data_IF_086758221437
#
_entry.id   IF_086758221437
#
_cell.length_a   1.000
_cell.length_b   1.000
_cell.length_c   1.000
_cell.angle_alpha   90.00
_cell.angle_beta   90.00
_cell.angle_gamma   90.00
#
_symmetry.space_group_name_H-M   'P 1'
#
loop_
_entity.id
_entity.type
_entity.pdbx_description
1 polymer ?
#
# COMPACT_ATOMS: atom_id res chain seq x y z
N UNK A 1 3.41 -8.77 -11.82
CA UNK A 1 2.98 -7.63 -11.26
C UNK A 1 2.49 -7.17 -10.45
N UNK A 2 2.32 -6.04 -9.80
CA UNK A 2 2.04 -5.78 -8.48
C UNK A 2 0.29 -5.43 -8.36
N UNK A 3 -0.41 -6.30 -7.38
CA UNK A 3 -1.45 -5.97 -7.87
C UNK A 3 -2.22 -4.96 -7.07
N UNK A 4 -3.28 -4.09 -7.61
CA UNK A 4 -3.38 -2.59 -7.31
C UNK A 4 -3.76 -2.97 -5.73
N UNK A 5 -4.07 -1.59 -5.44
CA UNK A 5 -4.60 -1.27 -3.65
C UNK A 5 -5.12 -0.33 -3.19
N UNK A 6 -5.55 0.18 -2.44
CA UNK A 6 -5.93 1.47 -1.61
C UNK A 6 -4.94 1.67 -0.45
N UNK A 7 -4.74 3.01 -0.34
CA UNK A 7 -3.56 3.13 0.98
C UNK A 7 -4.36 4.53 1.62
N UNK A 8 -5.03 4.17 2.36
CA UNK A 8 -6.06 4.96 3.32
C UNK A 8 -6.32 5.00 4.91
N UNK A 9 -6.88 5.99 5.68
CA UNK A 9 -6.93 5.03 6.67
C UNK A 9 -8.76 4.39 6.40
N UNK A 10 -8.83 3.37 7.73
CA UNK A 10 -9.79 2.49 7.70
C UNK A 10 -11.27 3.34 8.54
N UNK A 11 -11.25 4.32 8.41
CA UNK A 11 -12.42 5.02 9.21
C UNK A 11 -13.92 4.56 8.25
N UNK A 12 -15.08 4.77 9.07
CA UNK A 12 -16.50 4.69 8.59
C UNK A 12 -16.72 5.44 7.19
N UNK A 13 -16.04 6.79 7.06
CA UNK A 13 -15.99 7.50 6.32
C UNK A 13 -15.34 7.47 4.71
N UNK A 14 -14.23 6.73 4.70
CA UNK A 14 -12.85 6.08 3.82
C UNK A 14 -13.73 4.45 3.51
N UNK A 15 -14.71 4.04 4.11
CA UNK A 15 -15.20 2.28 3.74
C UNK A 15 -15.99 2.68 3.07
N UNK A 16 -16.86 4.11 3.18
CA UNK A 16 -17.76 4.47 2.24
C UNK A 16 -17.62 4.73 0.80
N UNK A 17 -16.21 5.39 1.01
CA UNK A 17 -15.52 6.14 -0.69
C UNK A 17 -14.96 4.70 -1.36
N UNK A 18 -14.21 3.68 -0.53
CA UNK A 18 -13.44 2.55 -1.17
C UNK A 18 -14.65 1.27 -1.75
N UNK A 19 -15.23 1.75 -1.55
CA UNK A 19 -16.73 0.60 -2.03
C UNK A 19 -16.44 0.46 -3.48
N UNK A 20 -16.50 2.04 -3.72
CA UNK A 20 -16.32 2.94 -5.64
C UNK A 20 -14.99 2.24 -6.26
N UNK A 21 -14.12 1.70 -5.40
CA UNK A 21 -12.97 0.82 -6.09
C UNK A 21 -12.94 -0.52 -6.89
N UNK A 22 -12.49 -1.11 -7.44
CA UNK A 22 -12.37 -2.82 -8.07
C UNK A 22 -11.16 -3.57 -6.88
N UNK A 23 -10.17 -3.12 -6.34
CA UNK A 23 -9.20 -3.43 -5.64
C UNK A 23 -9.62 -4.08 -4.33
N UNK A 24 -8.78 -5.54 -4.05
CA UNK A 24 -9.08 -6.00 -3.04
C UNK A 24 -8.51 -5.82 -1.98
N UNK A 25 -7.35 -4.77 -1.66
CA UNK A 25 -6.89 -4.39 -0.72
C UNK A 25 -6.66 -3.11 -0.11
N UNK A 26 -6.76 -3.20 1.11
CA UNK A 26 -7.01 -1.77 1.46
C UNK A 26 -5.59 -1.58 2.74
N UNK A 27 -4.64 -0.33 2.24
CA UNK A 27 -3.53 -0.30 3.66
C UNK A 27 -4.07 0.69 4.30
N UNK A 28 -3.43 0.93 5.27
CA UNK A 28 -4.09 1.89 6.04
C UNK A 28 -2.84 1.85 7.17
N UNK A 29 -2.30 3.29 7.56
CA UNK A 29 -0.86 3.40 8.34
C UNK A 29 -1.82 4.87 9.44
N UNK A 30 -2.76 4.24 10.48
CA UNK A 30 -2.99 4.84 11.83
C UNK A 30 -1.74 5.36 12.39
N UNK A 31 -0.24 4.99 12.57
CA UNK A 31 0.44 5.22 13.05
C UNK A 31 1.69 6.23 12.58
N UNK A 32 1.25 6.64 11.50
CA UNK A 32 2.23 6.91 10.38
C UNK A 32 3.57 6.68 10.38
N UNK A 33 3.55 5.37 10.09
CA UNK A 33 4.91 4.38 9.91
C UNK A 33 5.56 5.05 9.06
N UNK A 34 4.94 5.68 7.92
CA UNK A 34 5.76 5.78 6.73
C UNK A 34 6.47 7.30 6.85
N UNK A 35 5.87 8.14 7.43
CA UNK A 35 6.39 9.23 7.70
C UNK A 35 5.21 10.47 8.53
N UNK A 36 4.43 10.61 8.18
CA UNK A 36 3.61 11.45 9.25
C UNK A 36 3.97 13.24 8.63
N UNK A 37 2.70 14.05 8.89
CA UNK A 37 2.79 15.00 9.04
C UNK A 37 2.90 15.44 7.46
N UNK A 38 1.56 15.12 6.81
CA UNK A 38 1.38 16.04 5.45
C UNK A 38 2.18 15.54 4.30
N UNK A 39 3.03 14.50 4.22
CA UNK A 39 4.17 14.66 3.18
C UNK A 39 3.18 14.48 2.02
N UNK A 40 2.43 13.78 1.72
CA UNK A 40 1.57 13.00 0.37
C UNK A 40 0.62 14.18 0.65
N UNK A 41 -0.18 13.91 -0.56
CA UNK A 41 -1.48 14.60 -0.83
C UNK A 41 -2.71 14.28 -0.37
N UNK A 42 -2.69 12.68 0.21
CA UNK A 42 -3.68 12.24 1.03
C UNK A 42 -3.63 12.10 2.13
N UNK A 43 -2.68 12.15 3.15
CA UNK A 43 -2.15 12.99 4.15
C UNK A 43 -2.76 14.09 4.67
N UNK A 44 -2.25 14.91 3.10
CA UNK A 44 -2.45 16.87 3.79
C UNK A 44 -3.83 16.80 3.75
N UNK A 45 -4.83 16.39 3.11
CA UNK A 45 -6.68 16.20 2.69
C UNK A 45 -6.56 15.86 4.20
N UNK A 46 -6.63 14.50 4.51
CA UNK A 46 -7.12 14.14 5.96
C UNK A 46 -6.33 15.15 7.11
N UNK A 47 -5.48 15.67 6.77
CA UNK A 47 -4.88 16.57 7.98
C UNK A 47 -6.20 17.99 7.84
N UNK A 48 -6.32 18.74 6.77
CA UNK A 48 -7.45 19.33 6.57
C UNK A 48 -9.15 18.65 6.66
N UNK A 49 -9.92 17.81 7.04
CA UNK A 49 -11.17 17.24 7.15
C UNK A 49 -11.62 17.13 5.89
N UNK A 50 -10.98 16.52 4.77
CA UNK A 50 -10.85 15.48 3.79
C UNK A 50 -11.07 14.05 3.78
N UNK A 51 -11.30 13.64 2.94
CA UNK A 51 -11.00 11.69 2.44
C UNK A 51 -10.03 11.97 1.56
N UNK A 52 -8.30 11.55 2.41
CA UNK A 52 -7.46 11.13 1.32
C UNK A 52 -7.33 9.55 1.17
N UNK A 53 -7.58 9.26 0.04
CA UNK A 53 -6.70 8.01 -0.75
C UNK A 53 -5.62 8.04 -1.98
N UNK A 54 -4.77 7.12 -1.49
CA UNK A 54 -3.67 7.47 -2.87
C UNK A 54 -4.42 5.79 -2.91
N UNK A 55 -4.36 5.73 -4.44
CA UNK A 55 -5.01 4.34 -5.31
C UNK A 55 -3.12 3.93 -6.23
N UNK A 56 -2.56 3.12 -6.21
CA UNK A 56 -1.86 2.40 -6.00
C UNK A 56 -2.40 1.50 -7.41
N UNK A 57 -2.05 1.57 -8.51
CA UNK A 57 -2.42 0.95 -9.57
C UNK A 57 -2.11 -0.51 -9.92
N UNK A 58 -0.87 -0.25 -9.46
CA UNK A 58 -0.02 -1.22 -9.69
C UNK A 58 1.23 -0.84 -10.71
N UNK A 59 2.18 -1.98 -11.57
CA UNK A 59 3.29 -1.53 -11.97
C UNK A 59 3.22 -0.57 -13.42
N UNK A 60 3.71 0.67 -13.16
CA UNK A 60 3.25 1.48 -14.52
C UNK A 60 3.75 1.22 -15.83
N UNK A 61 4.45 -0.02 -15.66
CA UNK A 61 4.71 -0.75 -17.36
C UNK A 61 3.22 -1.54 -17.63
N UNK A 62 2.69 -1.85 -17.07
CA UNK A 62 1.32 -2.18 -17.02
C UNK A 62 0.03 -1.80 -17.06
N UNK A 63 -0.57 -1.61 -18.76
CA UNK A 63 -1.54 -0.44 -19.19
C UNK A 63 -2.65 -1.29 -18.91
N UNK A 64 -2.81 -2.70 -18.74
CA UNK A 64 -4.28 -3.61 -18.74
C UNK A 64 -5.32 -3.17 -17.87
N UNK A 65 -4.90 -2.56 -17.05
CA UNK A 65 -5.95 -1.97 -16.00
C UNK A 65 -6.13 -0.67 -15.99
N UNK A 66 -5.90 0.30 -16.95
CA UNK A 66 -5.92 1.62 -16.98
C UNK A 66 -7.61 1.76 -17.01
N UNK A 67 -8.38 1.02 -18.23
CA UNK A 67 -9.91 1.23 -18.35
C UNK A 67 -10.50 1.14 -17.25
N UNK A 68 -10.28 -0.06 -16.40
CA UNK A 68 -10.60 -0.21 -14.73
C UNK A 68 -10.43 0.94 -13.82
N UNK A 69 -9.26 1.43 -13.96
CA UNK A 69 -8.80 2.45 -13.30
C UNK A 69 -9.66 3.86 -13.49
N UNK A 70 -9.80 4.47 -14.61
CA UNK A 70 -10.98 5.28 -15.07
C UNK A 70 -12.37 5.10 -14.86
N UNK A 71 -13.08 3.38 -14.58
CA UNK A 71 -14.52 3.33 -14.26
C UNK A 71 -14.43 3.38 -12.84
N UNK A 72 -13.43 3.03 -12.50
CA UNK A 72 -13.52 3.35 -10.23
C UNK A 72 -12.99 4.92 -10.67
N UNK A 73 -12.55 5.98 -10.53
CA UNK A 73 -12.44 7.13 -11.05
C UNK A 73 -14.18 7.42 -10.98
N UNK A 74 -14.74 7.79 -12.38
CA UNK A 74 -15.82 7.97 -13.12
C UNK A 74 -17.04 7.56 -12.00
N UNK A 75 -16.32 6.25 -11.44
CA UNK A 75 -18.26 5.81 -10.80
C UNK A 75 -17.57 6.92 -9.55
N UNK A 76 -16.77 7.12 -8.97
CA UNK A 76 -16.67 7.86 -7.93
C UNK A 76 -16.47 9.18 -8.13
N UNK A 77 -16.74 9.67 -9.09
CA UNK A 77 -16.88 10.92 -9.28
C UNK A 77 -18.30 11.32 -9.76
N UNK A 78 -19.02 10.58 -9.79
CA UNK A 78 -20.54 10.18 -10.61
C UNK A 78 -21.45 10.30 -9.02
N UNK A 79 -20.87 9.15 -8.12
CA UNK A 79 -21.55 9.08 -6.60
C UNK A 79 -20.96 10.26 -5.62
N UNK A 80 -20.35 11.54 -6.29
CA UNK A 80 -19.96 12.42 -5.69
C UNK A 80 -20.75 13.99 -6.05
N UNK A 81 -21.35 13.49 -7.38
CA UNK A 81 -22.02 14.50 -8.00
C UNK A 81 -21.23 15.17 -8.76
N UNK A 82 -20.26 15.23 -8.98
CA UNK A 82 -19.08 15.91 -9.98
C UNK A 82 -19.56 15.73 -11.61
N UNK A 83 -19.75 15.01 -11.86
CA UNK A 83 -20.15 14.51 -13.15
C UNK A 83 -21.80 13.72 -13.15
N UNK A 84 -22.12 14.05 -14.44
CA UNK A 84 -24.09 14.06 -14.23
C UNK A 84 -23.71 11.99 -15.20
N UNK A 85 -22.94 11.44 -14.68
CA UNK A 85 -23.00 10.09 -15.26
C UNK A 85 -23.77 9.39 -14.58
N UNK A 86 -24.29 8.00 -14.32
CA UNK A 86 -24.65 7.06 -13.91
C UNK A 86 -23.77 6.74 -12.63
N UNK A 87 -24.01 6.59 -11.39
CA UNK A 87 -23.10 6.05 -10.65
C UNK A 87 -23.33 4.39 -10.37
N UNK A 88 -22.55 3.68 -10.31
CA UNK A 88 -22.83 2.57 -10.30
C UNK A 88 -21.58 1.40 -9.48
N UNK A 89 -22.07 1.48 -7.68
CA UNK A 89 -21.23 0.90 -7.24
C UNK A 89 -20.74 0.03 -7.62
N UNK A 90 -19.13 -0.85 -7.23
CA UNK A 90 -18.89 -1.62 -7.26
C UNK A 90 -19.25 -2.85 -6.30
N UNK A 91 -19.80 -4.16 -6.92
CA UNK A 91 -20.12 -4.94 -5.96
C UNK A 91 -19.57 -5.08 -4.92
N UNK A 92 -20.04 -4.89 -3.53
CA UNK A 92 -19.51 -5.05 -2.22
C UNK A 92 -18.89 -6.36 -1.85
N UNK A 93 -17.54 -6.28 -2.47
CA UNK A 93 -15.94 -7.16 -2.41
C UNK A 93 -15.88 -7.20 -0.48
N UNK A 94 -15.49 -8.03 -0.10
CA UNK A 94 -14.85 -8.52 1.12
C UNK A 94 -13.34 -8.13 0.53
N UNK A 95 -12.85 -7.15 1.49
CA UNK A 95 -11.35 -5.98 1.33
C UNK A 95 -10.94 -7.03 2.43
N UNK A 96 -9.77 -7.07 1.81
CA UNK A 96 -8.47 -7.83 3.09
C UNK A 96 -8.21 -5.89 3.58
N UNK A 97 -8.09 -5.67 4.81
CA UNK A 97 -7.18 -4.50 5.20
C UNK A 97 -6.05 -4.77 6.32
N UNK A 98 -4.82 -4.35 5.97
CA UNK A 98 -3.81 -4.26 6.13
C UNK A 98 -3.36 -3.06 6.83
N UNK A 99 -2.69 -3.72 7.99
CA UNK A 99 -1.67 -2.13 8.85
C UNK A 99 -0.16 -1.86 8.59
N UNK A 100 0.13 -0.78 8.46
CA UNK A 100 1.32 -0.80 8.42
C UNK A 100 2.03 -0.57 9.57
N UNK A 101 3.12 -1.88 9.95
CA UNK A 101 3.33 -2.24 11.66
C UNK A 101 5.03 -1.40 11.17
N UNK A 102 5.88 -1.70 10.42
CA UNK A 102 7.40 -1.19 10.27
C UNK A 102 7.66 -0.89 8.97
N UNK A 103 9.04 -0.12 8.31
CA UNK A 103 9.85 -0.22 7.62
C UNK A 103 11.06 -0.65 7.55
N UNK A 104 11.55 -1.16 6.00
CA UNK A 104 13.08 -1.45 6.45
C UNK A 104 13.27 -0.50 5.94
N UNK A 105 14.73 -0.15 6.89
CA UNK A 105 15.38 0.82 6.25
C UNK A 105 16.80 0.48 6.56
N UNK A 106 17.73 0.49 5.29
CA UNK A 106 19.06 0.24 5.17
C UNK A 106 19.86 1.15 6.27
N UNK A 107 20.45 0.08 7.33
CA UNK A 107 21.75 0.73 8.27
C UNK A 107 22.64 0.86 8.04
N UNK A 108 23.50 0.07 6.70
CA UNK A 108 24.62 -0.58 6.65
C UNK A 108 24.59 -0.42 4.90
N UNK A 109 26.02 -0.04 4.31
CA UNK A 109 25.92 -0.44 2.84
C UNK A 109 26.22 -2.11 2.80
N UNK A 110 25.61 -2.38 1.54
CA UNK A 110 25.12 -4.08 1.19
C UNK A 110 23.78 -4.33 1.99
N UNK A 111 23.12 -3.82 1.64
CA UNK A 111 21.58 -4.07 2.04
C UNK A 111 21.34 -5.07 0.94
N UNK A 112 20.67 -5.95 0.77
CA UNK A 112 20.19 -6.92 -0.11
C UNK A 112 18.62 -7.64 0.13
N UNK A 113 17.91 -7.97 -0.31
CA UNK A 113 17.18 -8.78 -0.30
C UNK A 113 17.15 -10.13 -0.48
N UNK A 114 17.05 -11.27 0.22
CA UNK A 114 16.90 -12.53 0.37
C UNK A 114 16.78 -13.34 -0.82
N UNK A 115 17.38 -14.10 -1.63
CA UNK A 115 16.63 -14.97 -3.03
C UNK A 115 15.21 -15.24 -2.75
N UNK A 116 14.19 -14.30 -3.70
CA UNK A 116 13.00 -14.98 -3.86
C UNK A 116 12.30 -13.35 -3.34
N UNK A 117 13.21 -12.77 -2.88
CA UNK A 117 12.77 -11.30 -1.86
C UNK A 117 12.22 -10.41 -2.30
N UNK A 118 11.38 -9.14 -2.14
CA UNK A 118 11.74 -8.16 -2.89
C UNK A 118 11.56 -8.04 -4.25
N UNK A 119 10.55 -8.48 -4.87
CA UNK A 119 10.28 -8.39 -6.18
C UNK A 119 8.90 -7.58 -6.32
N UNK A 120 8.31 -8.14 -5.47
CA UNK A 120 6.98 -7.22 -5.48
C UNK A 120 6.03 -6.93 -4.41
N UNK A 121 5.36 -5.96 -4.32
CA UNK A 121 4.63 -5.95 -2.89
C UNK A 121 3.55 -7.41 -2.57
N UNK A 122 3.17 -6.99 -1.44
CA UNK A 122 2.13 -8.17 -1.05
C UNK A 122 2.92 -9.46 -0.62
N UNK A 123 4.76 -9.82 -1.05
CA UNK A 123 5.12 -11.23 -0.72
C UNK A 123 4.77 -11.25 0.95
N UNK A 124 4.01 -12.87 1.35
CA UNK A 124 3.80 -13.24 2.61
C UNK A 124 5.10 -13.52 3.27
N UNK A 125 5.40 -13.02 4.48
CA UNK A 125 6.45 -14.03 5.15
C UNK A 125 6.23 -14.58 6.32
N UNK A 126 6.70 -15.49 7.26
CA UNK A 126 6.21 -15.48 8.21
C UNK A 126 7.37 -15.17 9.94
N UNK A 127 7.20 -14.93 10.67
CA UNK A 127 8.09 -15.22 12.19
C UNK A 127 9.00 -16.20 11.87
N UNK A 128 9.92 -15.47 11.80
CA UNK A 128 11.64 -16.56 11.53
C UNK A 128 11.90 -16.44 10.06
N UNK A 129 11.10 -15.73 9.23
CA UNK A 129 12.14 -15.67 7.59
C UNK A 129 12.93 -14.36 7.37
N UNK A 130 14.20 -15.10 6.53
CA UNK A 130 15.00 -13.94 6.41
C UNK A 130 14.74 -13.66 5.40
N UNK A 131 14.15 -12.35 5.20
CA UNK A 131 13.99 -11.71 3.93
C UNK A 131 14.74 -10.47 3.39
N UNK A 132 15.98 -10.38 4.05
CA UNK A 132 17.21 -9.78 3.59
C UNK A 132 18.39 -9.57 4.75
N UNK A 133 19.49 -8.73 3.68
CA UNK A 133 20.53 -8.93 5.17
C UNK A 133 20.89 -7.12 4.67
N UNK A 134 21.77 -6.90 6.09
CA UNK A 134 22.85 -6.16 6.08
C UNK A 134 23.83 -6.33 6.18
N UNK A 135 24.69 -6.31 5.46
CA UNK A 135 26.22 -7.25 5.13
C UNK A 135 25.82 -8.21 5.26
N UNK A 136 26.45 -8.78 6.55
CA UNK A 136 26.09 -10.44 6.58
C UNK A 136 25.36 -10.65 7.62
N UNK A 137 24.83 -9.73 8.62
CA UNK A 137 23.38 -9.59 9.34
C UNK A 137 22.00 -10.22 9.19
N UNK A 138 21.24 -11.37 9.38
CA UNK A 138 20.32 -11.32 8.59
C UNK A 138 18.92 -10.51 9.06
N UNK A 139 18.09 -9.95 7.97
CA UNK A 139 17.19 -9.38 8.48
C UNK A 139 15.98 -10.42 9.19
N UNK A 140 15.50 -10.67 10.06
CA UNK A 140 14.70 -11.62 10.50
C UNK A 140 13.34 -11.17 10.56
N UNK A 141 11.89 -12.10 10.47
CA UNK A 141 10.82 -11.25 10.95
C UNK A 141 10.78 -11.81 11.89
N UNK A 142 9.87 -10.90 12.84
CA UNK A 142 9.48 -11.11 14.09
C UNK A 142 7.88 -11.70 14.61
N UNK A 143 7.13 -11.24 13.44
CA UNK A 143 6.07 -11.71 13.65
C UNK A 143 5.68 -12.38 11.81
N UNK A 144 4.53 -12.70 11.37
CA UNK A 144 4.02 -12.98 10.20
C UNK A 144 3.10 -11.85 9.48
N UNK A 145 3.57 -11.37 8.57
CA UNK A 145 2.96 -10.49 7.49
C UNK A 145 3.07 -10.47 5.86
N UNK A 146 3.20 -8.93 5.51
CA UNK A 146 3.53 -9.27 4.15
C UNK A 146 4.56 -7.49 3.87
N UNK A 147 5.64 -7.86 3.11
CA UNK A 147 6.71 -6.92 2.22
C UNK A 147 5.35 -6.10 1.75
N UNK A 148 5.63 -4.90 1.32
CA UNK A 148 5.16 -4.26 0.63
C UNK A 148 5.71 -2.73 0.22
N UNK A 149 5.66 -2.24 -0.83
CA UNK A 149 6.63 -1.28 -1.73
C UNK A 149 8.15 -1.77 -1.31
N UNK A 150 8.42 -3.07 -1.85
CA UNK A 150 10.24 -3.60 -1.95
C UNK A 150 10.47 -2.26 -3.22
N UNK A 151 11.55 -2.17 -3.05
CA UNK A 151 12.71 -0.58 -3.66
C UNK A 151 13.50 -1.66 -4.35
N UNK A 152 13.57 -1.39 -5.53
CA UNK A 152 14.97 -1.73 -6.60
C UNK A 152 16.12 -1.58 -5.62
N UNK A 153 17.31 -2.70 -6.27
CA UNK A 153 18.74 -2.21 -6.09
C UNK A 153 19.13 -0.55 -5.82
N UNK A 154 18.53 -0.14 -6.43
CA UNK A 154 19.26 1.76 -7.04
C UNK A 154 18.79 2.25 -5.85
N UNK A 155 17.78 1.78 -4.66
CA UNK A 155 17.42 2.38 -3.83
C UNK A 155 18.36 1.50 -2.02
N UNK A 156 18.82 0.75 -2.16
CA UNK A 156 19.67 0.69 -1.39
C UNK A 156 20.82 0.92 -0.43
N UNK A 157 20.77 2.17 -0.08
CA UNK A 157 21.74 3.12 0.24
C UNK A 157 21.04 3.00 1.60
N UNK A 158 22.44 3.33 2.45
CA UNK A 158 22.55 3.69 4.14
C UNK A 158 21.34 4.97 3.85
N UNK A 159 20.18 5.08 5.71
CA UNK A 159 19.09 5.63 5.76
C UNK A 159 18.07 5.50 4.55
N UNK A 160 18.18 5.20 3.43
CA UNK A 160 17.03 4.98 2.85
C UNK A 160 15.95 3.97 2.93
N UNK A 161 14.36 4.11 2.80
CA UNK A 161 13.41 2.91 2.86
C UNK A 161 13.65 1.97 1.89
N UNK A 162 13.67 1.03 2.24
CA UNK A 162 13.60 -0.13 0.70
C UNK A 162 12.39 -1.00 0.62
N UNK A 163 11.61 -1.20 2.04
CA UNK A 163 10.14 -1.12 2.09
C UNK A 163 9.79 -1.07 3.38
N UNK A 164 8.37 -1.65 3.28
CA UNK A 164 6.99 -1.83 4.18
C UNK A 164 6.71 -2.70 5.04
N UNK A 165 6.89 -3.44 6.18
CA UNK A 165 5.87 -4.79 6.88
C UNK A 165 4.40 -4.19 6.72
N UNK A 166 3.63 -5.23 6.42
CA UNK A 166 2.24 -4.95 6.95
C UNK A 166 1.61 -5.75 7.28
N UNK A 167 1.02 -5.92 8.19
CA UNK A 167 -0.29 -7.00 9.01
C UNK A 167 -1.26 -7.02 8.61
N UNK A 168 -2.48 -8.34 8.61
CA UNK A 168 -3.61 -8.21 7.90
C UNK A 168 -4.59 -8.11 9.47
N UNK A 169 -5.28 -7.04 9.32
CA UNK A 169 -6.34 -6.87 10.65
C UNK A 169 -7.32 -7.72 10.09
N UNK A 170 -7.40 -8.82 11.50
CA UNK A 170 -8.86 -9.32 11.77
C UNK A 170 -10.18 -8.39 11.95
N UNK A 171 -10.94 -8.58 10.56
CA UNK A 171 -12.22 -7.95 10.97
C UNK A 171 -13.60 -8.49 11.66
#
# INVERSE_FOLDING_TARGET
>A
PSEPFLACLDTPRHREIVQWFTCDKVLTDPNFVTGGASVTTDEYTEAHGGIGICYETGEASDTSRVNQVIDDIRGLMAHLKITCDESRPTPLREREVFELVGQIIVTSNGFRFAEGWGKQSWEPFNEGDVIGYHGENPLVMSSTGRLVFPKPELYWTEGNRVGCLARKLNQ
#
